data_IF_879362774047
#
_entry.id   IF_879362774047
#
_cell.length_a   1.000
_cell.length_b   1.000
_cell.length_c   1.000
_cell.angle_alpha   90.00
_cell.angle_beta   90.00
_cell.angle_gamma   90.00
#
_symmetry.space_group_name_H-M   'P 1'
#
loop_
_entity.id
_entity.type
_entity.pdbx_description
1 polymer ?
#
# COMPACT_ATOMS: atom_id res chain seq x y z
N UNK A 1 4.21 13.22 -9.96
CA UNK A 1 3.82 12.23 -10.62
C UNK A 1 2.48 11.92 -10.54
N UNK A 2 1.58 11.69 -11.81
CA UNK A 2 0.06 11.49 -11.62
C UNK A 2 -0.26 9.94 -11.51
N UNK A 3 -1.49 10.18 -11.07
CA UNK A 3 -1.94 8.51 -10.87
C UNK A 3 -3.26 8.73 -12.39
N UNK A 4 -2.97 8.38 -13.22
CA UNK A 4 -3.91 7.72 -14.54
C UNK A 4 -4.50 6.40 -14.58
N UNK A 5 -5.70 6.95 -14.49
CA UNK A 5 -6.15 5.43 -15.26
C UNK A 5 -7.32 4.96 -13.67
N UNK A 6 -7.69 3.78 -13.66
CA UNK A 6 -8.17 3.20 -12.44
C UNK A 6 -7.41 2.74 -11.56
N UNK A 7 -7.54 2.67 -10.19
CA UNK A 7 -6.83 2.49 -9.59
C UNK A 7 -8.23 2.33 -7.98
N UNK A 8 -7.50 1.50 -7.13
CA UNK A 8 -8.21 1.47 -5.74
C UNK A 8 -7.54 1.06 -4.37
N UNK A 9 -7.76 2.03 -3.36
CA UNK A 9 -6.84 1.93 -1.55
C UNK A 9 -7.05 0.21 -1.22
N UNK A 10 -6.06 -0.37 -0.74
CA UNK A 10 -6.39 -1.37 -0.02
C UNK A 10 -6.08 -0.97 1.58
N UNK A 11 -6.77 -0.81 2.26
CA UNK A 11 -6.28 -0.54 3.79
C UNK A 11 -5.94 -1.93 4.62
N UNK A 12 -6.35 -2.80 4.76
CA UNK A 12 -6.20 -4.28 5.36
C UNK A 12 -6.32 -5.96 4.45
N UNK A 13 -5.17 -6.07 4.09
CA UNK A 13 -4.86 -7.30 3.15
C UNK A 13 -6.30 -8.44 3.32
N UNK A 14 -6.04 -8.66 4.77
CA UNK A 14 -6.77 -9.96 5.48
C UNK A 14 -8.23 -10.03 4.69
N UNK A 15 -8.44 -8.28 4.95
CA UNK A 15 -9.73 -7.88 4.49
C UNK A 15 -10.42 -7.40 3.02
N UNK A 16 -9.20 -8.12 2.32
CA UNK A 16 -9.54 -7.88 0.82
C UNK A 16 -9.88 -9.24 0.48
N UNK A 17 -11.03 -9.72 0.21
CA UNK A 17 -11.26 -11.22 -0.48
C UNK A 17 -10.58 -12.24 0.09
N UNK A 18 -10.88 -12.24 1.63
CA UNK A 18 -10.11 -12.94 2.56
C UNK A 18 -8.86 -13.12 2.43
N UNK A 19 -8.06 -12.08 2.57
CA UNK A 19 -6.49 -12.05 2.54
C UNK A 19 -6.16 -12.86 1.28
N UNK A 20 -6.61 -13.42 0.23
CA UNK A 20 -6.22 -14.45 -1.02
C UNK A 20 -5.49 -13.37 -2.06
N UNK A 21 -3.91 -13.52 -1.78
CA UNK A 21 -3.60 -12.18 -2.67
C UNK A 21 -4.02 -12.15 -4.38
N UNK A 22 -4.12 -13.34 -4.88
CA UNK A 22 -3.81 -14.55 -6.09
C UNK A 22 -5.78 -13.46 -6.73
N UNK A 23 -6.47 -13.80 -5.83
CA UNK A 23 -7.85 -13.42 -6.21
C UNK A 23 -8.36 -12.34 -6.19
N UNK A 24 -7.42 -11.02 -4.94
CA UNK A 24 -7.31 -9.92 -5.28
C UNK A 24 -7.01 -9.31 -6.78
N UNK A 25 -5.12 -9.82 -6.92
CA UNK A 25 -5.25 -9.75 -7.99
C UNK A 25 -5.52 -9.82 -9.66
N UNK A 26 -6.37 -10.91 -9.42
CA UNK A 26 -7.23 -11.28 -10.71
C UNK A 26 -8.30 -10.40 -10.79
N UNK A 27 -8.73 -10.02 -9.69
CA UNK A 27 -10.07 -9.11 -9.39
C UNK A 27 -9.57 -7.74 -10.45
N UNK A 28 -8.54 -6.93 -10.08
CA UNK A 28 -7.96 -6.09 -10.23
C UNK A 28 -7.34 -6.45 -11.73
N UNK A 29 -7.29 -7.15 -12.44
CA UNK A 29 -6.69 -7.27 -13.52
C UNK A 29 -8.12 -7.38 -14.53
N UNK A 30 -8.90 -8.62 -14.11
CA UNK A 30 -10.46 -8.13 -14.75
C UNK A 30 -11.12 -6.83 -14.55
N UNK A 31 -10.87 -5.77 -13.73
CA UNK A 31 -11.76 -5.05 -13.73
C UNK A 31 -11.08 -3.20 -14.42
N UNK A 32 -9.66 -4.15 -14.69
CA UNK A 32 -8.44 -3.11 -15.79
C UNK A 32 -8.09 -2.21 -14.66
N UNK A 33 -7.83 -2.54 -13.46
CA UNK A 33 -7.32 -1.36 -12.81
C UNK A 33 -5.43 -1.39 -13.76
N UNK A 34 -5.62 0.38 -13.33
CA UNK A 34 -4.23 0.19 -14.17
C UNK A 34 -3.20 0.26 -12.71
N UNK A 35 -3.38 0.59 -11.61
CA UNK A 35 -2.92 0.73 -9.92
C UNK A 35 -3.41 0.26 -9.13
N UNK A 36 -2.44 -0.68 -7.97
CA UNK A 36 -3.57 -0.10 -6.58
C UNK A 36 -2.51 -0.10 -5.66
N UNK A 37 -3.10 0.76 -5.00
CA UNK A 37 -2.43 1.37 -3.33
C UNK A 37 -2.73 0.94 -1.97
N UNK A 38 -1.84 0.01 -1.58
CA UNK A 38 -1.59 -0.52 -0.35
C UNK A 38 -1.24 0.10 0.48
N UNK A 39 -1.58 0.20 1.62
CA UNK A 39 -1.46 0.88 2.93
C UNK A 39 -0.54 -0.13 2.98
N UNK A 40 0.72 0.70 3.72
CA UNK A 40 2.31 0.05 3.73
C UNK A 40 2.85 0.41 5.27
N UNK A 41 2.06 1.30 5.89
CA UNK A 41 2.52 1.88 6.69
C UNK A 41 1.57 2.88 7.60
N UNK A 42 1.30 2.88 9.03
CA UNK A 42 0.99 3.86 9.65
C UNK A 42 1.53 4.39 10.57
N UNK A 43 1.48 5.57 10.76
CA UNK A 43 2.70 6.44 11.31
C UNK A 43 3.79 5.91 10.75
N UNK A 44 4.63 5.62 12.26
CA UNK A 44 6.16 5.19 12.19
C UNK A 44 6.44 3.38 12.30
N UNK A 45 4.95 2.81 12.05
CA UNK A 45 5.13 1.38 11.89
C UNK A 45 4.80 1.07 11.18
N UNK A 46 5.35 -0.21 10.07
CA UNK A 46 4.73 -0.84 9.08
C UNK A 46 3.67 -1.31 9.78
N UNK A 47 2.82 -1.30 8.45
CA UNK A 47 1.48 -1.53 8.05
C UNK A 47 1.42 -2.99 7.24
N UNK A 48 0.56 -4.11 7.53
CA UNK A 48 0.61 -5.14 6.99
C UNK A 48 0.55 -6.17 7.24
N UNK A 49 1.39 -5.77 8.88
CA UNK A 49 1.67 -7.19 9.65
C UNK A 49 0.67 -7.88 10.42
N UNK A 50 0.20 -9.09 10.15
CA UNK A 50 -0.56 -9.63 10.78
C UNK A 50 0.20 -11.14 11.42
N UNK A 51 -0.13 -11.22 12.77
CA UNK A 51 0.93 -12.59 13.47
C UNK A 51 2.03 -12.43 13.03
N UNK A 52 2.77 -11.55 13.26
CA UNK A 52 3.99 -11.48 12.26
C UNK A 52 4.42 -11.61 11.18
N UNK A 53 3.72 -11.84 10.24
CA UNK A 53 3.59 -12.26 9.32
C UNK A 53 3.80 -10.79 8.20
N UNK A 54 4.27 -10.08 7.43
CA UNK A 54 3.95 -9.05 6.42
C UNK A 54 3.37 -10.10 5.12
N UNK A 55 2.08 -9.06 5.34
CA UNK A 55 1.28 -9.48 4.20
C UNK A 55 1.57 -8.75 2.64
N UNK A 56 1.89 -7.84 3.21
CA UNK A 56 2.00 -6.87 1.23
C UNK A 56 3.35 -7.55 0.73
N UNK A 57 4.37 -8.41 0.75
CA UNK A 57 5.24 -8.77 -0.58
C UNK A 57 4.20 -9.82 -1.43
N UNK A 58 3.54 -10.27 -1.17
CA UNK A 58 2.98 -11.49 -2.07
C UNK A 58 2.17 -10.79 -2.47
N UNK A 59 1.06 -9.49 -2.12
CA UNK A 59 0.45 -9.11 -3.03
C UNK A 59 0.94 -8.31 -4.00
N UNK A 60 2.07 -7.54 -4.21
CA UNK A 60 2.92 -7.16 -4.49
C UNK A 60 3.33 -7.39 -5.59
N UNK A 61 3.78 -8.83 -5.41
CA UNK A 61 4.41 -9.58 -6.41
C UNK A 61 3.71 -10.31 -7.76
N UNK A 62 1.81 -10.52 -7.13
CA UNK A 62 0.78 -10.61 -7.71
C UNK A 62 0.73 -10.02 -8.57
N UNK A 63 -0.10 -8.46 -8.37
CA UNK A 63 0.17 -7.42 -8.86
C UNK A 63 0.68 -7.16 -9.86
N UNK A 64 2.36 -7.54 -9.80
CA UNK A 64 3.59 -6.97 -10.51
C UNK A 64 3.58 -8.12 -12.24
N UNK A 65 2.98 -9.06 -11.50
CA UNK A 65 2.74 -10.53 -12.37
C UNK A 65 1.59 -9.71 -13.47
N UNK A 66 1.25 -9.33 -12.71
CA UNK A 66 -0.17 -8.51 -13.64
C UNK A 66 0.00 -7.23 -14.43
N UNK A 67 0.91 -6.82 -14.07
CA UNK A 67 1.55 -5.48 -15.11
C UNK A 67 0.57 -4.73 -14.45
N UNK A 68 0.19 -4.53 -13.31
CA UNK A 68 -0.46 -3.68 -12.51
C UNK A 68 0.31 -2.76 -11.65
N UNK A 69 0.70 -1.93 -12.11
CA UNK A 69 1.08 -0.83 -10.91
C UNK A 69 1.19 -0.87 -9.32
N UNK A 70 2.58 -0.93 -8.57
CA UNK A 70 1.63 -0.83 -6.92
C UNK A 70 2.36 0.82 -6.30
N UNK A 71 1.22 1.03 -6.22
CA UNK A 71 1.63 2.20 -4.98
C UNK A 71 1.45 1.75 -3.52
N UNK A 72 1.54 3.15 -2.78
CA UNK A 72 1.78 2.84 -1.22
C UNK A 72 1.45 4.04 -0.76
N UNK A 73 0.75 3.73 0.44
CA UNK A 73 0.00 5.04 0.91
C UNK A 73 0.23 4.77 2.89
N UNK A 74 0.34 5.93 3.38
CA UNK A 74 0.81 6.04 4.08
C UNK A 74 -0.26 7.17 5.35
N UNK A 75 -0.57 6.42 6.30
CA UNK A 75 -1.39 7.77 7.41
C UNK A 75 -0.59 7.97 8.79
N UNK A 76 -0.24 9.39 8.28
CA UNK A 76 0.62 10.10 9.41
C UNK A 76 -0.29 10.79 10.36
N UNK A 77 -0.23 11.31 11.55
CA UNK A 77 -0.64 12.34 12.42
C UNK A 77 0.24 12.91 12.86
N UNK A 78 1.30 13.24 12.35
CA UNK A 78 2.87 14.67 12.58
C UNK A 78 3.03 14.35 13.73
N UNK A 79 3.09 13.24 15.02
CA UNK A 79 3.36 12.89 16.68
C UNK A 79 5.07 12.76 16.19
N UNK A 80 5.78 12.02 15.13
CA UNK A 80 7.19 11.77 15.07
C UNK A 80 7.64 11.87 13.39
N UNK A 81 7.57 12.96 12.92
CA UNK A 81 7.64 13.16 11.43
C UNK A 81 9.01 12.65 10.93
N UNK A 82 9.84 12.51 11.50
CA UNK A 82 11.57 11.59 10.83
C UNK A 82 11.05 10.28 10.84
N UNK A 83 10.87 9.90 11.92
CA UNK A 83 9.81 8.44 12.23
C UNK A 83 8.70 8.02 10.66
N UNK A 84 8.20 8.90 11.09
CA UNK A 84 7.18 8.80 9.68
C UNK A 84 7.86 8.73 8.73
N UNK A 85 8.61 9.58 8.12
CA UNK A 85 9.30 10.06 6.77
C UNK A 85 10.08 8.10 6.84
N UNK A 86 11.04 8.15 7.84
CA UNK A 86 11.64 6.83 7.45
C UNK A 86 11.22 5.65 7.30
N UNK A 87 10.06 5.48 7.74
CA UNK A 87 9.21 4.30 7.55
C UNK A 87 8.30 4.23 5.92
N UNK A 88 8.22 6.01 5.28
CA UNK A 88 7.51 5.33 4.60
C UNK A 88 9.28 5.28 3.22
N UNK A 89 10.25 6.13 3.81
CA UNK A 89 11.10 5.28 2.83
C UNK A 89 11.84 4.10 2.56
N UNK A 90 12.00 3.06 3.76
CA UNK A 90 11.87 1.82 3.62
C UNK A 90 10.92 1.12 3.05
N UNK A 91 10.05 1.41 3.17
CA UNK A 91 8.91 0.41 2.95
C UNK A 91 8.44 1.04 0.96
N UNK A 92 8.92 2.21 0.37
CA UNK A 92 9.01 2.55 -1.11
C UNK A 92 9.95 2.00 -1.34
N UNK A 93 11.51 1.92 -0.44
CA UNK A 93 12.49 0.87 -1.28
C UNK A 93 12.32 -0.09 -1.06
N UNK A 94 11.87 -1.00 -0.11
CA UNK A 94 11.25 -2.52 -0.10
C UNK A 94 11.06 -3.07 -1.26
N UNK A 95 9.82 -2.20 -1.77
CA UNK A 95 8.66 -2.67 -2.63
C UNK A 95 8.63 -2.51 -3.50
N UNK A 96 10.08 -1.50 -4.05
CA UNK A 96 10.66 -0.46 -4.82
C UNK A 96 8.75 -0.05 -5.56
N UNK A 97 7.96 0.75 -5.09
CA UNK A 97 6.71 1.06 -5.70
C UNK A 97 6.69 2.13 -6.62
N UNK A 98 5.90 1.94 -7.32
CA UNK A 98 5.49 3.33 -8.26
C UNK A 98 5.33 4.38 -7.99
N UNK A 99 4.91 4.67 -6.88
CA UNK A 99 4.38 6.19 -6.46
C UNK A 99 3.87 5.93 -4.91
N UNK A 100 3.63 6.97 -4.28
CA UNK A 100 3.43 7.41 -3.34
C UNK A 100 2.44 8.04 -3.02
N UNK A 101 1.63 7.75 -1.87
CA UNK A 101 0.40 8.66 -1.25
C UNK A 101 0.70 8.89 0.34
N UNK A 102 0.62 10.56 0.77
CA UNK A 102 0.35 10.47 2.36
C UNK A 102 -0.82 10.84 2.67
N UNK A 103 -1.63 9.94 3.40
CA UNK A 103 -2.78 10.56 4.09
C UNK A 103 -2.73 11.31 5.62
N UNK A 104 -2.80 12.42 5.94
CA UNK A 104 -2.39 13.13 6.59
C UNK A 104 -3.48 13.72 7.40
N UNK A 105 -3.14 12.92 8.29
CA UNK A 105 -4.57 13.51 9.47
C UNK A 105 -4.14 14.29 10.37
N UNK A 106 -3.81 15.29 10.34
CA UNK A 106 -3.14 16.38 11.30
C UNK A 106 -4.48 17.37 11.45
N UNK A 107 -4.53 17.28 12.76
CA UNK A 107 -5.43 18.32 13.80
C UNK A 107 -4.99 19.83 13.97
N UNK A 108 -5.24 20.56 13.06
CA UNK A 108 -4.58 22.31 12.97
C UNK A 108 -5.00 22.86 14.08
N UNK A 109 -4.78 23.15 15.40
CA UNK A 109 -5.36 24.02 16.79
C UNK A 109 -5.10 25.11 16.61
#
# INVERSE_FOLDING_TARGET
>A
MELKGKGFFIWQIPNCEDGNVEKIADLAKEAHLSHVLIKIADTKYRYQIYEGVDKAPPLVEALRERQIAVWGWQYVKGDDPTGEADMAIRRVKQFKLDGFVIDAEVEYK
#
